data_IF_097364796679
#
_entry.id   IF_097364796679
#
_cell.length_a   1.000
_cell.length_b   1.000
_cell.length_c   1.000
_cell.angle_alpha   90.00
_cell.angle_beta   90.00
_cell.angle_gamma   90.00
#
_symmetry.space_group_name_H-M   'P 1'
#
loop_
_entity.id
_entity.type
_entity.pdbx_description
1 polymer ?
#
# COMPACT_ATOMS: atom_id res chain seq x y z
N UNK A 1 19.72 -35.53 -0.19
CA UNK A 1 18.95 -34.68 -1.51
C UNK A 1 17.84 -34.14 -0.88
N UNK A 2 17.71 -33.56 -0.23
CA UNK A 2 15.76 -33.37 0.14
C UNK A 2 15.73 -31.52 0.28
N UNK A 3 16.72 -31.32 1.05
CA UNK A 3 17.20 -29.61 1.53
C UNK A 3 17.25 -28.74 -0.23
N UNK A 4 17.64 -29.65 -1.32
CA UNK A 4 17.79 -28.41 -2.65
C UNK A 4 16.51 -28.88 -3.44
N UNK A 5 15.65 -29.50 -3.05
CA UNK A 5 14.16 -29.74 -3.78
C UNK A 5 13.28 -28.36 -2.74
N UNK A 6 13.70 -28.24 -1.41
CA UNK A 6 12.65 -27.57 -1.03
C UNK A 6 13.18 -25.70 -1.45
N UNK A 7 14.39 -25.41 -0.96
CA UNK A 7 14.69 -24.59 -1.46
C UNK A 7 14.22 -23.82 -3.16
N UNK A 8 14.79 -25.15 -3.66
CA UNK A 8 14.16 -24.44 -5.58
C UNK A 8 12.46 -24.29 -5.24
N UNK A 9 11.83 -25.07 -4.72
CA UNK A 9 10.38 -25.13 -4.74
C UNK A 9 9.92 -23.62 -4.04
N UNK A 10 10.57 -23.18 -2.79
CA UNK A 10 10.40 -21.59 -2.33
C UNK A 10 11.38 -21.18 -3.79
N UNK A 11 12.06 -21.07 -4.77
CA UNK A 11 12.64 -20.26 -5.16
C UNK A 11 11.46 -19.96 -6.57
N UNK A 12 10.89 -21.15 -7.01
CA UNK A 12 9.82 -21.53 -7.89
C UNK A 12 8.72 -21.00 -7.68
N UNK A 13 8.44 -20.95 -6.04
CA UNK A 13 6.68 -19.88 -5.93
C UNK A 13 7.08 -19.03 -5.57
N UNK A 14 8.24 -18.26 -5.85
CA UNK A 14 9.01 -16.46 -5.70
C UNK A 14 8.82 -15.82 -7.08
N UNK A 15 9.58 -16.68 -7.84
CA UNK A 15 10.08 -15.90 -8.86
C UNK A 15 8.84 -16.71 -9.84
N UNK A 16 8.59 -17.77 -10.08
CA UNK A 16 7.65 -18.19 -10.82
C UNK A 16 5.55 -17.54 -11.10
N UNK A 17 5.20 -17.48 -9.95
CA UNK A 17 4.38 -17.19 -8.92
C UNK A 17 3.82 -16.07 -8.13
N UNK A 18 4.66 -16.27 -7.41
CA UNK A 18 4.70 -14.12 -6.84
C UNK A 18 5.36 -13.23 -6.87
N UNK A 19 6.41 -13.19 -7.80
CA UNK A 19 7.05 -12.24 -8.32
C UNK A 19 6.24 -11.98 -10.15
N UNK A 20 5.30 -12.46 -10.44
CA UNK A 20 4.59 -12.33 -11.91
C UNK A 20 4.45 -10.91 -11.72
N UNK A 21 3.47 -10.12 -10.76
CA UNK A 21 3.14 -9.08 -10.80
C UNK A 21 4.30 -7.73 -10.88
N UNK A 22 5.24 -8.39 -10.31
CA UNK A 22 6.58 -7.34 -9.89
C UNK A 22 6.90 -7.33 -11.46
N UNK A 23 7.67 -8.61 -12.15
CA UNK A 23 8.16 -8.21 -13.35
C UNK A 23 7.05 -7.62 -14.42
N UNK A 24 5.56 -7.86 -14.43
CA UNK A 24 5.16 -6.97 -14.92
C UNK A 24 5.06 -5.63 -14.51
N UNK A 25 5.49 -5.24 -13.67
CA UNK A 25 5.91 -3.74 -13.17
C UNK A 25 6.73 -3.02 -13.90
N UNK A 26 8.17 -4.61 -13.47
CA UNK A 26 9.54 -4.26 -13.97
C UNK A 26 9.60 -4.08 -15.55
N UNK A 27 8.79 -4.77 -16.33
CA UNK A 27 8.94 -4.98 -17.82
C UNK A 27 8.17 -3.91 -18.40
N UNK A 28 7.06 -3.28 -17.89
CA UNK A 28 6.64 -2.34 -18.49
C UNK A 28 7.37 -0.93 -18.70
N UNK A 29 6.87 -0.27 -19.84
CA UNK A 29 7.36 1.03 -20.12
C UNK A 29 5.92 1.82 -19.25
N UNK A 30 5.89 1.83 -18.25
CA UNK A 30 5.16 2.77 -17.56
C UNK A 30 5.19 4.55 -17.57
N UNK A 31 4.20 5.03 -18.23
CA UNK A 31 4.12 6.58 -17.81
C UNK A 31 4.36 6.85 -16.38
N UNK A 32 5.03 8.32 -15.93
CA UNK A 32 5.69 8.61 -14.77
C UNK A 32 4.32 8.32 -13.42
N UNK A 33 2.97 8.65 -14.17
CA UNK A 33 1.87 8.61 -13.64
C UNK A 33 1.15 6.86 -13.25
N UNK A 34 1.35 6.22 -13.98
CA UNK A 34 1.10 4.55 -13.87
C UNK A 34 2.06 4.12 -12.91
N UNK A 35 3.55 4.77 -12.94
CA UNK A 35 4.77 4.16 -12.23
C UNK A 35 4.65 4.10 -10.80
N UNK A 36 3.67 5.75 -10.63
CA UNK A 36 3.16 6.20 -9.34
C UNK A 36 1.75 5.26 -8.83
N UNK A 37 1.32 4.83 -9.37
CA UNK A 37 -0.04 4.53 -9.02
C UNK A 37 -0.20 4.10 -7.65
N UNK A 38 0.62 3.39 -7.01
CA UNK A 38 0.65 2.95 -5.51
C UNK A 38 0.40 4.04 -4.61
N UNK A 39 1.67 4.80 -5.04
CA UNK A 39 1.97 5.94 -4.12
C UNK A 39 0.67 7.37 -4.23
N UNK A 40 -0.02 7.42 -5.55
CA UNK A 40 -1.33 8.19 -5.75
C UNK A 40 -2.54 7.35 -4.56
N UNK A 41 -2.81 5.96 -4.56
CA UNK A 41 -3.22 4.94 -3.87
C UNK A 41 -3.28 5.60 -1.97
N UNK A 42 -2.03 5.77 -1.92
CA UNK A 42 -1.19 5.94 -0.67
C UNK A 42 -1.92 7.66 -0.07
N UNK A 43 -1.93 8.11 -1.38
CA UNK A 43 -1.98 9.51 -1.00
C UNK A 43 -3.82 10.04 -0.76
N UNK A 44 -4.36 9.21 -1.94
CA UNK A 44 -5.76 9.27 -1.31
C UNK A 44 -6.16 8.97 -0.06
N UNK A 45 -5.47 7.62 0.29
CA UNK A 45 -6.36 7.07 1.74
C UNK A 45 -5.31 8.41 2.74
N UNK A 46 -4.57 8.65 2.81
CA UNK A 46 -4.04 9.88 3.75
C UNK A 46 -4.85 10.91 3.92
N UNK A 47 -5.24 11.42 1.96
CA UNK A 47 -6.25 12.33 2.16
C UNK A 47 -7.77 11.97 2.89
N UNK A 48 -8.13 10.86 2.39
CA UNK A 48 -9.78 10.61 3.57
C UNK A 48 -9.57 10.72 5.04
N UNK A 49 -8.17 9.89 5.66
CA UNK A 49 -8.44 9.73 6.92
C UNK A 49 -8.17 11.22 7.42
N UNK A 50 -7.14 12.23 6.85
CA UNK A 50 -7.12 13.49 7.28
C UNK A 50 -8.24 13.94 7.82
N UNK A 51 -8.83 14.00 6.34
CA UNK A 51 -10.52 14.70 6.08
C UNK A 51 -11.29 14.56 7.56
N UNK A 52 -11.37 12.90 7.00
CA UNK A 52 -12.26 12.74 8.92
C UNK A 52 -11.82 12.98 9.56
N UNK A 53 -10.08 13.34 9.87
CA UNK A 53 -9.83 13.31 11.46
C UNK A 53 -10.11 14.86 11.44
N UNK A 54 -10.31 15.84 10.80
CA UNK A 54 -10.45 16.95 10.71
C UNK A 54 -11.94 17.61 10.82
N UNK A 55 -12.98 16.27 10.45
CA UNK A 55 -14.17 16.71 10.60
C UNK A 55 -14.34 16.49 11.79
N UNK A 56 -13.98 15.38 12.60
CA UNK A 56 -14.39 15.03 14.18
C UNK A 56 -13.76 15.76 14.75
N UNK A 57 -12.57 16.62 15.05
CA UNK A 57 -11.98 17.60 15.43
C UNK A 57 -12.62 18.53 15.22
N UNK A 58 -13.22 19.04 14.04
CA UNK A 58 -13.71 20.04 14.25
C UNK A 58 -15.31 20.20 15.19
N UNK A 59 -16.15 18.80 14.87
CA UNK A 59 -17.52 18.82 15.71
C UNK A 59 -17.22 18.62 16.97
N UNK A 60 -15.78 17.76 17.63
CA UNK A 60 -15.77 17.90 19.63
C UNK A 60 -15.47 19.26 19.37
N UNK A 61 -14.53 20.31 19.08
CA UNK A 61 -14.45 21.83 19.24
C UNK A 61 -15.66 22.54 19.54
N UNK A 62 -17.04 21.87 18.28
CA UNK A 62 -18.47 22.85 18.51
C UNK A 62 -18.86 22.41 19.81
N UNK A 63 -19.29 20.90 19.87
CA UNK A 63 -19.87 20.54 20.98
C UNK A 63 -19.31 20.60 21.95
N UNK A 64 -18.03 21.01 22.44
CA UNK A 64 -17.27 21.17 23.86
C UNK A 64 -17.21 19.73 24.36
N UNK A 65 -17.25 18.80 23.55
CA UNK A 65 -16.74 17.16 24.21
C UNK A 65 -15.09 16.71 23.91
N UNK A 66 -14.29 17.97 23.73
CA UNK A 66 -12.81 18.04 23.28
C UNK A 66 -12.46 16.86 24.85
N UNK A 67 -11.84 16.48 24.62
CA UNK A 67 -11.00 15.72 25.76
C UNK A 67 -9.83 16.90 26.05
N UNK A 68 -9.95 17.48 27.72
CA UNK A 68 -9.11 18.67 27.63
C UNK A 68 -7.97 18.00 28.79
N UNK A 69 -6.84 17.07 28.41
CA UNK A 69 -5.89 17.02 29.22
C UNK A 69 -5.36 18.05 30.80
#
# INVERSE_FOLDING_TARGET
MIANNIFRWIGSLFTDLLFIPFDWFRKGDFNWWSSNTVNWIFLAVLLVLFWYWMKESAKFLREGTEDRA
#
